data_IF_946724616560
#
_entry.id   IF_946724616560
#
_cell.length_a   1.000
_cell.length_b   1.000
_cell.length_c   1.000
_cell.angle_alpha   90.00
_cell.angle_beta   90.00
_cell.angle_gamma   90.00
#
_symmetry.space_group_name_H-M   'P 1'
#
loop_
_entity.id
_entity.type
_entity.pdbx_description
1 polymer ?
#
# COMPACT_ATOMS: atom_id res chain seq x y z
N UNK A 1 29.38 55.30 8.79
CA UNK A 1 29.23 54.71 8.08
C UNK A 1 27.51 54.29 8.17
N UNK A 2 26.55 54.95 8.94
CA UNK A 2 25.10 55.22 9.01
C UNK A 2 24.52 55.46 7.96
N UNK A 3 24.36 55.99 6.51
CA UNK A 3 24.15 56.14 5.66
C UNK A 3 24.55 56.02 4.36
N UNK A 4 25.12 54.73 4.30
CA UNK A 4 25.34 53.45 2.71
C UNK A 4 23.81 54.03 2.63
N UNK A 5 23.28 54.58 1.63
CA UNK A 5 22.13 54.96 0.81
C UNK A 5 21.60 53.19 0.37
N UNK A 6 20.84 52.66 0.74
CA UNK A 6 20.44 51.18 0.53
C UNK A 6 21.04 50.60 -1.10
N UNK A 7 20.83 51.94 -2.18
CA UNK A 7 20.87 51.64 -3.48
C UNK A 7 22.81 51.16 -3.91
N UNK A 8 23.30 52.07 -3.25
CA UNK A 8 24.76 51.64 -3.07
C UNK A 8 25.57 49.93 -2.61
N UNK A 9 24.79 49.75 -1.40
CA UNK A 9 25.37 48.30 -0.77
C UNK A 9 25.18 47.21 -2.01
N UNK A 10 24.57 47.13 -3.29
CA UNK A 10 24.81 46.28 -3.99
C UNK A 10 25.97 46.18 -4.48
N UNK A 11 26.68 47.37 -5.16
CA UNK A 11 27.66 48.25 -5.99
C UNK A 11 28.86 48.15 -4.97
N UNK A 12 28.73 48.34 -3.85
CA UNK A 12 29.63 47.61 -2.90
C UNK A 12 30.14 46.45 -2.47
N UNK A 13 29.27 45.66 -2.29
CA UNK A 13 29.31 43.98 -2.06
C UNK A 13 29.82 43.37 -3.00
N UNK A 14 29.40 43.60 -4.75
CA UNK A 14 29.60 43.70 -6.18
C UNK A 14 31.23 43.72 -6.23
N UNK A 15 31.70 45.00 -5.68
CA UNK A 15 33.24 45.38 -6.06
C UNK A 15 33.81 44.52 -4.70
N UNK A 16 33.84 44.58 -4.09
CA UNK A 16 34.27 43.84 -2.45
C UNK A 16 34.64 42.39 -2.97
N UNK A 17 33.51 41.76 -3.46
CA UNK A 17 33.97 40.30 -4.51
C UNK A 17 34.39 39.84 -5.26
N UNK A 18 34.53 41.35 -6.14
CA UNK A 18 35.53 40.99 -7.53
C UNK A 18 36.91 41.22 -6.77
N UNK A 19 36.96 41.93 -5.85
CA UNK A 19 38.95 42.17 -5.42
C UNK A 19 39.50 40.64 -4.80
N UNK A 20 38.23 40.33 -3.70
CA UNK A 20 38.20 39.02 -3.26
C UNK A 20 39.52 38.90 -2.28
N UNK A 21 40.23 39.67 -2.28
CA UNK A 21 41.28 40.01 -0.79
C UNK A 21 41.07 39.34 0.36
N UNK A 22 41.86 39.39 1.04
CA UNK A 22 41.32 39.19 2.55
C UNK A 22 41.22 40.40 3.09
N UNK A 23 41.16 41.70 3.14
CA UNK A 23 40.45 42.53 3.40
C UNK A 23 39.19 43.17 2.79
N UNK A 24 39.10 42.74 1.79
CA UNK A 24 37.54 42.69 1.02
C UNK A 24 37.18 41.60 1.68
N UNK A 25 37.05 40.78 2.31
CA UNK A 25 36.22 39.50 2.37
C UNK A 25 35.85 39.99 4.05
N UNK A 26 36.95 40.69 4.63
CA UNK A 26 36.77 40.92 6.20
C UNK A 26 35.43 42.04 6.13
N UNK A 27 35.89 43.15 5.02
CA UNK A 27 34.79 44.18 5.03
C UNK A 27 33.02 43.53 4.45
N UNK A 28 33.38 42.23 3.72
CA UNK A 28 32.48 41.85 3.30
C UNK A 28 31.63 41.36 4.40
N UNK A 29 32.43 40.73 5.43
CA UNK A 29 31.80 40.21 6.74
C UNK A 29 31.12 40.81 7.44
N UNK A 30 31.70 41.66 7.51
CA UNK A 30 30.91 43.37 8.20
C UNK A 30 29.61 43.51 7.53
N UNK A 31 29.33 43.98 6.73
CA UNK A 31 28.64 44.49 5.60
C UNK A 31 27.48 43.44 5.91
N UNK A 32 27.46 42.16 5.56
CA UNK A 32 26.51 40.51 5.96
C UNK A 32 25.77 40.73 7.36
N UNK A 33 26.18 41.35 8.48
CA UNK A 33 25.72 42.19 9.66
C UNK A 33 25.59 42.83 9.61
N UNK A 34 25.27 43.96 8.89
CA UNK A 34 24.84 45.36 8.83
C UNK A 34 23.51 45.43 8.02
N UNK A 35 23.76 44.26 6.97
CA UNK A 35 22.81 44.55 5.75
C UNK A 35 21.12 44.32 6.16
N UNK A 36 20.37 45.24 5.87
CA UNK A 36 19.02 44.37 6.34
C UNK A 36 18.42 43.70 5.52
N UNK A 37 18.62 44.29 4.10
CA UNK A 37 18.11 43.70 2.66
C UNK A 37 19.29 42.48 2.26
N UNK A 38 19.03 41.01 3.24
CA UNK A 38 19.99 40.26 2.66
C UNK A 38 19.65 39.39 1.11
N UNK A 39 18.99 39.67 0.44
CA UNK A 39 18.94 39.08 -0.65
C UNK A 39 19.67 40.37 -1.51
N UNK A 40 19.71 41.42 -2.11
CA UNK A 40 20.64 42.71 -2.60
C UNK A 40 21.81 41.84 -2.38
N UNK A 41 22.10 41.56 -1.05
CA UNK A 41 23.37 41.13 -1.28
C UNK A 41 23.84 39.91 -1.22
N UNK A 42 23.01 38.73 -1.42
CA UNK A 42 23.54 37.54 -1.78
C UNK A 42 22.94 37.81 -3.77
N UNK A 43 22.03 38.47 -4.03
CA UNK A 43 22.24 38.85 -5.85
C UNK A 43 23.68 39.13 -6.61
N UNK A 44 24.71 40.43 -5.16
CA UNK A 44 25.51 40.98 -5.47
C UNK A 44 26.61 39.76 -5.57
N UNK A 45 26.52 38.88 -4.22
CA UNK A 45 27.52 37.97 -4.30
C UNK A 45 27.62 36.76 -5.66
N UNK A 46 26.45 36.91 -5.98
CA UNK A 46 25.86 35.69 -7.43
C UNK A 46 26.96 36.25 -8.40
N UNK A 47 26.62 37.46 -8.40
CA UNK A 47 26.80 38.39 -9.75
C UNK A 47 28.25 38.20 -10.06
N UNK A 48 29.29 38.40 -8.57
CA UNK A 48 30.50 38.39 -8.72
C UNK A 48 31.17 37.46 -9.30
N UNK A 49 30.61 36.11 -9.32
CA UNK A 49 30.97 35.06 -9.81
C UNK A 49 32.80 34.76 -9.04
N UNK A 50 32.80 34.78 -8.08
CA UNK A 50 33.99 34.68 -7.09
C UNK A 50 34.06 33.81 -6.33
N UNK A 51 34.96 32.22 -6.41
CA UNK A 51 35.03 31.41 -5.37
C UNK A 51 35.40 31.91 -4.09
N UNK A 52 36.08 33.04 -3.92
CA UNK A 52 36.36 33.35 -2.67
C UNK A 52 35.35 33.85 -1.62
N UNK A 53 34.22 34.21 -2.25
CA UNK A 53 32.73 34.63 -1.57
C UNK A 53 32.04 33.22 -0.80
N UNK A 54 32.67 31.89 -1.63
CA UNK A 54 31.79 30.62 -1.11
C UNK A 54 31.68 30.92 0.61
N UNK A 55 32.88 30.84 1.62
CA UNK A 55 32.42 30.81 2.42
C UNK A 55 31.89 32.15 3.32
N UNK A 56 31.28 33.27 2.87
CA UNK A 56 30.30 34.44 2.86
C UNK A 56 29.22 34.11 2.90
N UNK A 57 28.93 33.31 1.72
CA UNK A 57 27.39 32.67 1.32
C UNK A 57 27.36 31.24 2.22
N UNK A 58 28.46 30.37 2.64
CA UNK A 58 27.70 29.89 3.75
C UNK A 58 27.55 30.02 4.86
N UNK A 59 28.10 31.17 5.40
CA UNK A 59 27.55 32.19 6.81
C UNK A 59 26.47 32.39 6.94
N UNK A 60 26.42 32.97 5.75
CA UNK A 60 24.82 33.30 5.39
C UNK A 60 23.76 32.89 5.17
N UNK A 61 23.74 31.13 4.65
CA UNK A 61 23.09 30.23 4.55
C UNK A 61 23.49 29.75 6.26
N UNK A 62 24.13 29.17 7.03
CA UNK A 62 24.16 28.97 8.35
C UNK A 62 23.10 29.46 9.27
N UNK A 63 22.62 31.08 9.21
CA UNK A 63 22.22 32.05 9.89
C UNK A 63 21.16 32.11 9.13
N UNK A 64 20.06 31.53 7.96
CA UNK A 64 19.07 31.30 7.41
C UNK A 64 18.39 30.78 7.73
N UNK A 65 16.88 30.40 7.95
CA UNK A 65 16.17 29.58 8.12
C UNK A 65 15.71 29.07 6.62
N UNK A 66 15.56 27.36 6.69
CA UNK A 66 14.83 26.85 5.38
C UNK A 66 13.89 27.61 5.01
N UNK A 67 12.48 27.80 5.95
CA UNK A 67 11.61 28.22 5.48
C UNK A 67 11.91 29.82 4.65
N UNK A 68 12.95 30.96 5.28
CA UNK A 68 13.23 32.00 4.48
C UNK A 68 13.29 31.84 3.07
N UNK A 69 12.76 32.86 2.40
CA UNK A 69 13.00 32.50 0.70
C UNK A 69 14.27 32.76 0.50
N UNK A 70 15.49 33.46 1.09
CA UNK A 70 16.91 33.55 0.84
C UNK A 70 17.30 32.75 1.09
N UNK A 71 17.19 31.49 1.45
CA UNK A 71 17.89 30.17 1.30
C UNK A 71 17.88 29.36 0.29
N UNK A 72 16.69 29.72 -0.97
CA UNK A 72 16.70 29.47 -1.90
C UNK A 72 17.84 29.76 -2.53
N UNK A 73 18.03 31.39 -2.44
CA UNK A 73 18.94 32.35 -3.39
C UNK A 73 20.42 31.87 -3.37
N UNK A 74 20.36 31.77 -1.75
CA UNK A 74 21.99 31.21 -1.26
C UNK A 74 22.33 30.09 -1.94
N UNK A 75 21.79 28.69 -2.23
CA UNK A 75 21.20 27.94 -2.93
C UNK A 75 22.17 27.86 -3.92
N UNK A 76 20.97 28.71 -5.20
CA UNK A 76 21.45 29.31 -6.68
C UNK A 76 22.71 29.68 -6.85
N UNK A 77 22.72 30.53 -5.68
CA UNK A 77 24.52 31.29 -5.74
C UNK A 77 25.90 30.15 -5.57
N UNK A 78 25.59 29.27 -4.45
CA UNK A 78 25.96 28.33 -4.32
C UNK A 78 26.56 27.30 -5.53
N UNK A 79 25.13 26.85 -5.87
CA UNK A 79 25.47 25.79 -7.29
C UNK A 79 26.23 26.24 -8.34
N UNK A 80 26.91 27.66 -8.78
CA UNK A 80 27.31 27.99 -9.62
C UNK A 80 28.56 27.89 -9.18
N UNK A 81 29.15 27.43 -8.29
CA UNK A 81 30.56 27.63 -8.22
C UNK A 81 31.32 25.93 -8.61
N UNK A 82 32.67 25.78 -8.57
CA UNK A 82 33.21 24.72 -8.29
C UNK A 82 32.89 23.96 -7.77
N UNK A 83 32.75 22.77 -8.33
CA UNK A 83 32.77 21.77 -7.08
C UNK A 83 34.04 21.13 -6.01
N UNK A 84 35.58 21.67 -6.43
CA UNK A 84 35.83 21.19 -5.58
C UNK A 84 36.12 22.18 -4.26
N UNK A 85 36.33 23.24 -4.84
CA UNK A 85 36.38 24.42 -4.41
C UNK A 85 35.31 24.48 -2.69
N UNK A 86 34.16 23.79 -3.64
CA UNK A 86 32.71 23.95 -2.94
C UNK A 86 33.24 22.82 -1.70
N UNK A 87 33.38 21.78 -1.97
CA UNK A 87 33.79 20.30 -1.44
C UNK A 87 34.75 21.02 -0.20
N UNK A 88 35.84 21.67 -0.62
CA UNK A 88 37.18 21.81 0.31
C UNK A 88 35.96 22.99 1.71
N UNK A 89 35.54 23.71 1.19
CA UNK A 89 34.93 24.72 1.81
C UNK A 89 33.69 24.35 3.14
N UNK A 90 33.22 23.29 2.48
CA UNK A 90 32.46 22.22 2.79
C UNK A 90 32.74 21.69 4.45
N UNK A 91 34.27 21.37 4.01
CA UNK A 91 35.04 20.42 4.91
C UNK A 91 35.26 20.99 6.06
N UNK A 92 35.46 23.05 5.67
CA UNK A 92 35.81 23.07 6.73
C UNK A 92 34.72 24.02 7.83
N UNK A 93 33.31 24.14 7.13
CA UNK A 93 32.42 23.96 7.68
C UNK A 93 31.66 23.04 8.55
N UNK A 94 31.98 21.76 8.16
CA UNK A 94 31.34 20.63 8.96
C UNK A 94 32.55 20.73 10.42
N UNK A 95 34.01 20.94 9.84
CA UNK A 95 34.77 21.21 11.09
C UNK A 95 34.65 21.84 11.99
N UNK A 96 34.02 22.59 11.99
CA UNK A 96 33.76 23.51 12.71
C UNK A 96 33.02 23.06 14.06
N UNK A 97 32.17 21.93 13.84
CA UNK A 97 32.08 21.27 14.60
C UNK A 97 30.32 22.04 15.75
N UNK A 98 29.63 23.32 14.88
CA UNK A 98 28.60 23.72 14.94
C UNK A 98 27.51 23.35 14.41
N UNK A 99 26.39 22.79 15.69
CA UNK A 99 25.40 22.16 15.18
C UNK A 99 24.68 23.43 13.71
N UNK A 100 24.47 24.36 13.97
CA UNK A 100 23.60 25.05 12.46
C UNK A 100 25.31 24.90 11.23
N UNK A 101 26.38 25.23 11.35
CA UNK A 101 27.14 24.95 10.38
C UNK A 101 27.16 22.97 9.57
N UNK A 102 26.53 22.19 10.64
CA UNK A 102 26.57 20.76 10.33
C UNK A 102 25.52 20.55 9.60
N UNK A 103 24.26 21.24 9.91
CA UNK A 103 23.17 21.36 9.47
C UNK A 103 22.88 21.92 7.83
N UNK A 104 23.69 22.88 7.81
CA UNK A 104 23.69 23.44 6.27
C UNK A 104 24.16 23.05 6.02
N UNK A 105 25.82 22.12 6.27
CA UNK A 105 26.56 21.68 5.17
C UNK A 105 25.83 20.33 4.88
N UNK A 106 25.32 19.39 5.74
CA UNK A 106 24.58 18.60 5.13
C UNK A 106 23.08 18.69 4.13
N UNK A 107 22.86 19.83 4.30
CA UNK A 107 21.67 20.39 3.54
C UNK A 107 22.17 21.16 2.18
N UNK A 108 23.11 21.47 2.09
CA UNK A 108 23.80 21.69 0.11
C UNK A 108 24.03 20.18 0.01
N UNK A 109 24.71 19.24 0.61
CA UNK A 109 24.82 18.04 -0.13
C UNK A 109 24.00 17.61 -0.35
N UNK A 110 23.00 17.21 0.27
CA UNK A 110 21.64 16.83 -0.14
C UNK A 110 20.63 17.50 -1.12
N UNK A 111 21.15 19.23 -1.53
CA UNK A 111 20.75 19.28 -2.66
C UNK A 111 21.34 19.69 -3.96
N UNK A 112 22.69 19.92 -3.70
CA UNK A 112 23.58 20.58 -4.61
C UNK A 112 24.89 19.49 -5.20
N UNK A 113 24.94 19.24 -3.93
CA UNK A 113 26.63 18.32 -4.47
C UNK A 113 26.48 17.12 -3.78
N UNK A 114 26.59 15.83 -3.70
CA UNK A 114 26.80 14.78 -3.77
C UNK A 114 28.29 14.29 -3.82
N UNK A 115 29.00 14.46 -2.78
CA UNK A 115 30.35 14.38 -2.27
C UNK A 115 31.02 12.97 -1.09
N UNK A 116 30.62 11.36 -1.79
CA UNK A 116 30.66 10.87 -1.33
C UNK A 116 32.40 11.08 -0.14
N UNK A 117 32.84 11.95 -0.55
CA UNK A 117 34.53 11.80 0.33
C UNK A 117 34.26 13.11 1.61
N UNK A 118 32.92 13.68 1.92
CA UNK A 118 32.09 14.21 2.84
C UNK A 118 31.64 13.39 3.66
N UNK A 119 31.63 12.29 3.54
CA UNK A 119 30.63 11.42 4.61
C UNK A 119 31.13 10.92 5.75
N UNK A 120 32.37 10.81 5.73
CA UNK A 120 33.19 10.83 6.65
C UNK A 120 33.20 11.94 7.73
N UNK A 121 33.42 12.96 7.25
CA UNK A 121 33.62 14.21 8.09
C UNK A 121 32.15 14.66 8.19
N UNK A 122 30.97 14.19 8.00
CA UNK A 122 29.53 14.53 8.67
C UNK A 122 29.42 13.76 9.55
N UNK A 123 29.71 12.07 9.36
CA UNK A 123 29.66 10.97 10.40
C UNK A 123 30.23 11.81 11.54
N UNK A 124 31.63 11.91 11.52
CA UNK A 124 32.87 12.67 12.90
C UNK A 124 31.79 13.73 13.14
N UNK A 125 31.39 14.58 12.60
CA UNK A 125 30.99 15.72 13.10
C UNK A 125 29.92 15.84 14.32
N UNK A 126 29.07 14.73 13.75
CA UNK A 126 27.59 14.11 14.69
C UNK A 126 27.99 13.26 16.22
N UNK A 127 29.29 12.93 16.45
CA UNK A 127 29.48 12.63 17.65
C UNK A 127 29.76 13.76 18.81
N UNK A 128 29.48 14.64 18.16
CA UNK A 128 29.66 16.23 18.99
C UNK A 128 28.20 16.49 19.17
N UNK A 129 27.56 16.48 18.61
CA UNK A 129 26.18 16.81 17.81
C UNK A 129 24.99 16.32 18.69
N UNK A 130 24.14 17.02 19.57
CA UNK A 130 23.10 16.81 20.01
C UNK A 130 21.86 17.09 19.35
N UNK A 131 21.91 17.85 18.19
CA UNK A 131 20.37 18.62 18.03
C UNK A 131 19.90 17.44 17.07
N UNK A 132 18.68 17.01 17.20
CA UNK A 132 17.71 15.89 16.60
C UNK A 132 17.62 16.48 15.05
N UNK A 133 17.93 17.85 14.65
CA UNK A 133 17.21 18.55 13.21
C UNK A 133 18.71 18.20 12.66
N UNK A 134 19.66 18.48 13.33
CA UNK A 134 20.92 18.57 12.73
C UNK A 134 21.31 16.25 12.37
N UNK A 135 20.91 15.92 13.19
CA UNK A 135 20.92 14.75 12.75
C UNK A 135 20.52 13.96 11.73
N UNK A 136 19.39 14.41 11.57
CA UNK A 136 17.97 14.10 10.65
C UNK A 136 18.75 14.88 9.20
N UNK A 137 18.82 16.17 9.07
CA UNK A 137 19.99 16.27 7.77
C UNK A 137 20.70 16.03 7.27
N UNK A 138 21.63 15.29 8.39
CA UNK A 138 22.97 14.26 7.82
C UNK A 138 22.77 12.81 7.79
N UNK A 139 21.40 12.36 7.64
CA UNK A 139 21.09 10.83 7.97
C UNK A 139 20.32 11.18 6.00
N UNK A 140 19.46 12.45 5.44
CA UNK A 140 18.96 12.39 4.77
C UNK A 140 20.40 12.91 3.58
N UNK A 141 21.47 13.01 3.72
CA UNK A 141 22.34 13.11 3.38
C UNK A 141 23.29 11.65 2.75
N UNK A 142 23.62 11.58 4.07
CA UNK A 142 24.35 9.66 3.90
C UNK A 142 23.41 8.77 3.20
N UNK A 143 21.98 8.70 3.27
CA UNK A 143 21.26 8.15 2.95
C UNK A 143 21.38 8.41 1.32
N UNK A 144 21.06 8.73 0.55
CA UNK A 144 21.18 9.43 -0.87
C UNK A 144 22.09 8.73 -1.17
N UNK A 145 21.55 8.23 -2.87
CA UNK A 145 21.93 7.38 -3.45
C UNK A 145 23.78 7.57 -4.66
N UNK A 146 23.76 8.71 -3.89
CA UNK A 146 25.23 9.64 -4.95
C UNK A 146 25.83 9.82 -3.73
N UNK A 147 25.54 9.41 -2.37
CA UNK A 147 26.61 9.43 -1.05
C UNK A 147 27.58 8.40 -0.93
N UNK A 148 27.16 7.04 -1.72
CA UNK A 148 27.19 5.56 -1.54
C UNK A 148 26.67 5.46 0.27
N UNK A 149 25.19 4.82 0.16
CA UNK A 149 24.88 4.42 1.64
C UNK A 149 25.13 2.79 2.29
N UNK A 150 25.60 2.77 1.20
CA UNK A 150 26.15 1.62 1.71
C UNK A 150 27.99 1.39 2.46
N UNK A 151 28.16 2.43 2.08
CA UNK A 151 29.85 2.87 3.53
C UNK A 151 29.66 3.47 4.71
N UNK A 152 28.14 3.78 4.64
CA UNK A 152 27.29 4.67 5.72
C UNK A 152 26.27 3.63 6.67
N UNK A 153 26.13 2.10 6.19
CA UNK A 153 25.15 0.87 6.66
C UNK A 153 25.67 0.88 8.41
N UNK A 154 26.75 1.12 8.90
CA UNK A 154 26.84 0.47 10.15
C UNK A 154 26.07 1.79 11.17
N UNK A 155 26.02 2.90 10.28
CA UNK A 155 25.81 4.54 10.91
C UNK A 155 24.28 4.24 11.04
N UNK A 156 23.86 3.74 9.93
CA UNK A 156 22.54 3.64 10.07
C UNK A 156 21.74 2.30 11.07
N UNK A 157 22.27 1.45 11.06
CA UNK A 157 22.03 0.23 12.21
C UNK A 157 21.97 1.10 13.53
N UNK A 158 23.24 1.47 13.75
CA UNK A 158 23.04 2.15 15.48
C UNK A 158 22.32 2.88 15.55
N UNK A 159 21.67 3.51 14.73
CA UNK A 159 20.45 4.90 14.81
C UNK A 159 19.09 3.65 14.90
N UNK A 160 18.80 2.26 14.29
CA UNK A 160 17.89 2.00 14.59
C UNK A 160 17.37 1.60 16.49
N UNK A 161 18.58 2.20 16.91
CA UNK A 161 18.38 1.67 18.23
C UNK A 161 17.69 3.21 19.18
N UNK A 162 17.94 4.54 18.24
CA UNK A 162 17.63 5.46 19.24
C UNK A 162 16.60 5.78 19.59
N UNK A 163 16.19 7.24 20.49
CA UNK A 163 15.26 7.06 21.66
C UNK A 163 14.13 8.03 20.96
N UNK A 164 14.35 8.62 19.53
CA UNK A 164 13.38 9.44 18.56
C UNK A 164 13.16 8.36 17.71
N UNK A 165 11.64 7.91 17.53
CA UNK A 165 11.19 7.29 16.46
C UNK A 165 11.08 8.01 15.54
N UNK A 166 11.18 9.73 15.07
CA UNK A 166 11.97 9.73 13.44
C UNK A 166 12.89 9.38 13.02
N UNK A 167 14.00 9.59 14.06
CA UNK A 167 15.87 8.96 13.61
C UNK A 167 15.78 7.40 13.27
N UNK A 168 14.83 6.77 14.35
CA UNK A 168 14.98 5.49 13.90
C UNK A 168 13.54 4.96 12.47
N UNK A 169 12.75 5.46 12.04
CA UNK A 169 12.32 5.85 10.42
C UNK A 169 12.99 6.29 9.28
N UNK A 170 13.91 7.46 9.59
CA UNK A 170 15.22 7.42 8.58
C UNK A 170 16.25 6.54 8.49
N UNK A 171 16.22 5.94 9.68
CA UNK A 171 17.76 4.84 9.63
C UNK A 171 17.22 3.61 8.61
N UNK A 172 15.95 3.31 8.88
CA UNK A 172 15.66 2.32 8.18
C UNK A 172 15.27 2.77 6.87
N UNK A 173 14.83 3.92 6.40
CA UNK A 173 14.51 4.84 4.92
C UNK A 173 16.08 4.81 4.35
N UNK A 174 17.34 4.58 4.90
CA UNK A 174 18.44 5.29 4.70
C UNK A 174 19.03 3.78 4.36
N UNK A 175 18.81 2.73 5.29
CA UNK A 175 19.30 1.42 4.62
C UNK A 175 18.20 0.24 3.52
N UNK A 176 17.44 1.06 3.39
CA UNK A 176 16.55 0.46 2.13
C UNK A 176 17.66 1.26 0.88
N UNK A 177 17.81 2.01 1.21
CA UNK A 177 19.19 2.80 0.05
C UNK A 177 20.14 1.62 -0.32
N UNK A 178 20.45 0.92 1.05
CA UNK A 178 21.59 0.21 0.71
C UNK A 178 21.62 -1.20 0.02
N UNK A 179 22.28 -1.27 -0.93
CA UNK A 179 22.66 -2.78 -1.81
C UNK A 179 22.75 -3.95 -1.56
N UNK A 180 23.81 -3.65 -0.33
CA UNK A 180 24.87 -4.77 0.67
C UNK A 180 23.62 -5.03 1.82
N UNK A 181 22.87 -4.20 2.25
CA UNK A 181 22.04 -4.42 3.01
C UNK A 181 21.08 -5.94 3.14
N UNK A 182 21.23 -6.73 3.97
CA UNK A 182 20.45 -7.46 4.42
C UNK A 182 19.68 -7.27 5.23
N UNK A 183 18.23 -6.59 4.77
CA UNK A 183 17.00 -5.99 5.64
C UNK A 183 16.20 -6.34 6.06
N UNK A 184 15.73 -7.76 5.91
CA UNK A 184 15.74 -8.92 7.29
C UNK A 184 15.82 -9.13 8.05
N UNK A 185 17.44 -9.42 7.91
CA UNK A 185 18.50 -9.49 9.32
C UNK A 185 18.44 -8.36 9.94
N UNK A 186 18.45 -7.20 9.50
CA UNK A 186 18.70 -6.00 9.77
C UNK A 186 17.60 -5.36 10.79
N UNK A 187 16.16 -5.97 10.16
CA UNK A 187 14.97 -5.14 10.77
C UNK A 187 14.12 -6.55 11.47
N UNK A 188 14.63 -6.86 11.81
CA UNK A 188 14.16 -8.36 12.51
C UNK A 188 13.53 -8.11 13.64
N UNK A 189 14.30 -7.02 14.40
CA UNK A 189 13.69 -6.61 16.17
C UNK A 189 12.84 -5.37 15.82
N UNK A 190 13.29 -4.83 14.70
CA UNK A 190 12.58 -3.09 14.46
C UNK A 190 11.12 -3.49 14.23
N UNK A 191 10.66 -4.75 13.54
CA UNK A 191 9.55 -4.84 13.17
C UNK A 191 8.32 -4.71 14.03
N UNK A 192 9.15 -5.27 15.65
CA UNK A 192 8.47 -5.50 16.83
C UNK A 192 8.44 -4.22 17.66
N UNK A 193 9.13 -3.25 17.31
CA UNK A 193 8.84 -1.89 18.13
C UNK A 193 7.44 -1.39 18.62
N UNK A 194 7.76 -0.94 19.66
CA UNK A 194 6.75 -0.30 20.07
C UNK A 194 5.95 0.85 19.55
N UNK A 195 6.78 1.63 18.47
CA UNK A 195 6.34 2.55 18.06
C UNK A 195 5.65 2.26 16.94
N UNK A 196 4.26 1.91 16.31
CA UNK A 196 4.05 1.94 15.32
C UNK A 196 4.01 1.89 13.98
N UNK A 197 4.73 3.42 13.83
CA UNK A 197 4.95 4.66 13.06
C UNK A 197 6.78 3.67 12.55
N UNK A 198 7.37 3.30 13.76
CA UNK A 198 9.23 2.82 13.04
C UNK A 198 8.36 0.78 12.68
N UNK A 199 7.25 0.32 13.34
CA UNK A 199 7.56 -0.73 12.70
C UNK A 199 6.76 -0.91 11.10
N UNK A 200 5.85 0.07 10.68
CA UNK A 200 5.30 -0.33 9.87
C UNK A 200 6.23 0.27 8.52
N UNK A 201 7.28 1.25 9.06
CA UNK A 201 8.34 2.16 8.20
C UNK A 201 9.14 0.23 7.50
N UNK A 202 9.93 -0.61 8.86
CA UNK A 202 10.37 -1.65 8.55
C UNK A 202 9.62 -2.64 7.83
N UNK A 203 8.35 -2.83 7.96
CA UNK A 203 8.02 -3.34 6.93
C UNK A 203 7.37 -2.95 5.82
N UNK A 204 7.67 -2.09 5.28
CA UNK A 204 7.12 -0.84 4.03
C UNK A 204 8.92 -1.12 3.39
N UNK A 205 9.47 -1.00 4.46
CA UNK A 205 11.50 -1.14 3.94
C UNK A 205 11.68 -2.34 3.13
N UNK A 206 10.71 -3.43 3.98
CA UNK A 206 10.90 -4.75 3.58
C UNK A 206 10.19 -5.47 2.14
N UNK A 207 9.08 -4.57 2.10
CA UNK A 207 8.39 -5.22 0.60
C UNK A 207 9.47 -4.54 -0.22
N UNK A 208 10.61 -3.85 -0.36
CA UNK A 208 11.29 -3.08 -1.49
C UNK A 208 12.45 -3.83 -1.65
N UNK A 209 12.72 -4.48 -0.74
CA UNK A 209 13.81 -5.68 -0.38
C UNK A 209 13.95 -7.36 -1.47
N UNK A 210 15.07 -7.08 -1.87
CA UNK A 210 15.11 -8.33 -2.11
C UNK A 210 14.45 -9.45 -2.31
N UNK A 211 13.72 -10.67 -2.38
CA UNK A 211 12.86 -11.48 -2.24
C UNK A 211 13.87 -12.50 -1.84
N UNK A 212 14.99 -12.92 -2.87
CA UNK A 212 16.18 -13.98 -2.30
C UNK A 212 16.50 -13.57 -1.11
N UNK A 213 16.29 -12.61 -0.17
CA UNK A 213 17.20 -12.43 0.97
C UNK A 213 16.11 -13.01 1.56
N UNK A 214 14.12 -12.78 1.41
CA UNK A 214 13.29 -13.08 2.19
C UNK A 214 13.45 -14.03 3.07
N UNK A 215 13.20 -14.96 4.47
CA UNK A 215 13.73 -15.87 5.08
C UNK A 215 12.75 -16.98 4.70
N UNK A 216 12.71 -17.93 3.48
CA UNK A 216 11.91 -18.99 3.70
C UNK A 216 10.84 -19.98 4.17
N UNK A 217 9.87 -19.62 4.24
CA UNK A 217 9.36 -20.88 5.20
C UNK A 217 9.37 -20.00 6.53
N UNK A 218 9.94 -19.53 7.07
CA UNK A 218 9.53 -18.47 8.24
C UNK A 218 9.03 -17.21 8.34
N UNK A 219 8.38 -16.82 7.65
CA UNK A 219 8.23 -15.21 7.97
C UNK A 219 6.69 -15.31 8.17
N UNK A 220 6.12 -16.16 8.62
CA UNK A 220 4.54 -16.10 9.22
C UNK A 220 5.24 -16.26 10.74
N UNK A 221 6.12 -16.78 11.24
CA UNK A 221 7.04 -16.89 12.45
C UNK A 221 7.45 -15.61 12.54
N UNK A 222 8.02 -14.97 11.69
CA UNK A 222 9.05 -13.48 11.65
C UNK A 222 7.45 -12.31 12.05
N UNK A 223 6.59 -12.83 11.51
CA UNK A 223 5.92 -12.10 11.27
C UNK A 223 4.90 -11.26 12.62
N UNK A 224 4.65 -13.19 12.92
CA UNK A 224 3.75 -13.35 14.43
C UNK A 224 2.98 -12.47 15.13
N UNK A 225 3.34 -11.47 15.57
CA UNK A 225 3.62 -10.67 17.03
C UNK A 225 2.57 -9.76 15.98
N UNK A 226 2.85 -9.26 15.28
CA UNK A 226 2.74 -8.11 14.22
C UNK A 226 1.54 -8.18 13.79
N UNK A 227 1.00 -9.84 13.32
CA UNK A 227 0.04 -10.17 12.46
C UNK A 227 -1.20 -10.33 13.33
N UNK A 228 -1.11 -10.49 14.80
CA UNK A 228 -1.95 -10.43 15.49
C UNK A 228 -2.20 -8.61 16.32
N UNK A 229 -1.32 -7.74 16.32
CA UNK A 229 -1.59 -6.81 16.54
C UNK A 229 -3.04 -6.17 16.74
N UNK A 230 -3.32 -5.48 18.02
CA UNK A 230 -4.77 -5.11 18.01
C UNK A 230 -4.44 -3.49 16.75
N UNK A 231 -3.65 -3.18 16.43
CA UNK A 231 -3.89 -2.10 15.69
C UNK A 231 -3.90 -2.75 14.33
N UNK A 232 -5.25 -1.77 13.47
CA UNK A 232 -5.72 -2.36 12.47
C UNK A 232 -4.14 -1.99 11.17
N UNK A 233 -3.77 -0.74 11.12
CA UNK A 233 -2.63 -0.34 10.02
C UNK A 233 -1.37 -1.50 10.30
N UNK A 234 -0.82 -1.73 11.63
CA UNK A 234 -0.06 -2.42 11.66
C UNK A 234 0.20 -3.79 10.93
N UNK A 235 -1.55 -4.91 11.70
CA UNK A 235 -1.69 -5.55 10.72
C UNK A 235 -1.81 -5.63 9.12
N UNK A 236 -2.21 -4.85 8.81
CA UNK A 236 -2.17 -4.57 7.53
C UNK A 236 -0.96 -4.54 6.74
N UNK A 237 -0.30 -3.62 7.32
CA UNK A 237 1.62 -3.71 6.56
C UNK A 237 2.48 -5.16 7.13
N UNK A 238 1.78 -6.16 7.88
CA UNK A 238 1.94 -7.32 7.98
C UNK A 238 1.53 -8.42 6.82
N UNK A 239 0.45 -8.05 6.96
CA UNK A 239 -0.46 -8.93 5.69
C UNK A 239 0.12 -8.56 4.50
N UNK A 240 0.69 -7.53 3.97
CA UNK A 240 0.73 -6.78 2.80
C UNK A 240 2.22 -7.24 2.72
N UNK A 241 3.27 -7.25 3.56
CA UNK A 241 4.43 -8.04 3.67
C UNK A 241 4.58 -9.35 3.44
N UNK A 242 3.68 -10.04 4.15
CA UNK A 242 3.69 -11.18 3.94
C UNK A 242 2.99 -12.04 2.40
N UNK A 243 2.32 -10.91 1.70
CA UNK A 243 1.58 -11.54 0.90
C UNK A 243 2.35 -10.68 -0.63
N UNK A 244 3.49 -9.99 -0.05
CA UNK A 244 4.73 -9.91 -1.18
C UNK A 244 6.02 -10.96 -1.03
N UNK A 245 6.39 -11.27 0.14
CA UNK A 245 7.24 -11.85 0.30
C UNK A 245 7.12 -13.45 0.79
N UNK A 246 6.18 -13.84 1.45
CA UNK A 246 5.52 -14.83 1.48
C UNK A 246 5.70 -15.84 0.50
N UNK A 247 6.46 -17.09 0.65
CA UNK A 247 6.18 -18.59 -0.39
C UNK A 247 5.65 -19.73 -0.04
N UNK A 248 5.91 -21.03 -0.70
CA UNK A 248 4.87 -22.09 -0.54
C UNK A 248 4.95 -22.72 1.15
N UNK A 249 6.26 -22.49 1.62
CA UNK A 249 6.78 -22.74 2.58
C UNK A 249 5.81 -22.40 3.68
N UNK A 250 5.54 -20.99 3.37
CA UNK A 250 5.11 -20.02 4.67
C UNK A 250 3.43 -20.12 4.62
N UNK A 251 2.76 -20.95 3.50
CA UNK A 251 1.54 -21.41 3.49
C UNK A 251 0.70 -22.21 4.02
N UNK A 252 1.38 -23.00 4.90
CA UNK A 252 0.89 -23.97 6.40
C UNK A 252 0.29 -22.97 7.17
N UNK A 253 2.08 -22.34 7.83
CA UNK A 253 2.14 -21.30 8.97
C UNK A 253 0.97 -20.47 8.69
N UNK A 254 0.86 -19.52 7.68
CA UNK A 254 -0.28 -18.80 7.56
C UNK A 254 -1.74 -19.17 7.50
N UNK A 255 -2.20 -20.38 7.05
CA UNK A 255 -2.93 -20.91 7.09
C UNK A 255 -3.36 -22.04 8.83
N UNK A 256 -2.72 -22.06 9.88
CA UNK A 256 -2.85 -22.40 10.73
C UNK A 256 -3.03 -20.82 11.70
N UNK A 257 -2.76 -19.86 11.44
CA UNK A 257 -2.59 -18.44 11.95
C UNK A 257 -4.22 -17.72 11.42
N UNK A 258 -4.86 -18.36 10.25
CA UNK A 258 -5.86 -18.31 9.82
C UNK A 258 -6.97 -18.92 10.81
N UNK A 259 -7.07 -20.01 10.85
CA UNK A 259 -8.00 -21.19 11.83
C UNK A 259 -7.69 -20.42 13.51
N UNK A 260 -6.32 -19.27 14.00
CA UNK A 260 -6.89 -18.73 15.30
C UNK A 260 -7.56 -17.93 15.18
N UNK A 261 -7.07 -16.96 13.93
CA UNK A 261 -8.39 -15.72 13.56
C UNK A 261 -9.98 -15.75 13.43
N UNK A 262 -9.97 -17.10 12.59
CA UNK A 262 -11.37 -17.54 12.32
C UNK A 262 -12.38 -17.87 13.98
N UNK A 263 -11.84 -17.85 14.67
CA UNK A 263 -12.40 -18.43 16.15
C UNK A 263 -12.78 -17.20 16.90
N UNK A 264 -12.19 -15.56 16.37
CA UNK A 264 -12.61 -14.30 16.95
C UNK A 264 -13.69 -13.96 15.75
N UNK A 265 -14.57 -12.93 16.75
CA UNK A 265 -15.39 -12.02 16.39
C UNK A 265 -14.76 -11.01 15.16
N UNK A 266 -13.78 -11.15 14.94
CA UNK A 266 -12.77 -9.51 14.39
C UNK A 266 -12.42 -9.89 12.55
N UNK A 267 -13.59 -9.38 11.91
CA UNK A 267 -13.59 -9.77 10.28
C UNK A 267 -12.64 -9.00 9.46
N UNK A 268 -12.23 -8.15 9.89
CA UNK A 268 -11.06 -7.29 9.25
C UNK A 268 -9.90 -8.12 9.39
N UNK A 269 -9.34 -8.89 10.36
CA UNK A 269 -8.40 -9.66 10.59
C UNK A 269 -8.89 -10.62 9.69
N UNK A 270 -9.68 -11.40 9.84
CA UNK A 270 -10.00 -12.75 8.66
C UNK A 270 -9.62 -12.32 7.06
N UNK A 271 -10.54 -11.15 6.73
CA UNK A 271 -10.17 -10.67 5.22
C UNK A 271 -8.42 -10.61 5.24
N UNK A 272 -7.51 -9.36 6.02
CA UNK A 272 -6.57 -9.30 5.77
C UNK A 272 -5.32 -10.71 6.10
N UNK A 273 -5.95 -11.99 6.50
CA UNK A 273 -5.17 -13.08 6.65
C UNK A 273 -5.26 -13.69 5.27
N UNK A 274 -6.60 -13.52 5.14
CA UNK A 274 -7.05 -14.76 3.78
C UNK A 274 -6.31 -14.18 2.53
N UNK A 275 -6.40 -12.39 2.25
CA UNK A 275 -6.03 -11.56 1.56
C UNK A 275 -4.24 -12.43 1.47
N UNK A 276 -3.83 -12.46 2.08
CA UNK A 276 -2.40 -12.37 2.40
C UNK A 276 -1.77 -14.32 2.08
N UNK A 277 -2.36 -15.25 2.34
CA UNK A 277 -3.07 -16.47 2.29
C UNK A 277 -2.97 -16.35 0.44
N UNK A 278 -3.96 -15.85 0.12
CA UNK A 278 -4.32 -15.61 -1.50
C UNK A 278 -2.92 -15.47 -2.43
N UNK A 279 -2.47 -14.74 -1.61
CA UNK A 279 -1.10 -13.93 -2.44
C UNK A 279 -0.01 -15.12 -2.28
N UNK A 280 0.07 -15.76 -1.92
CA UNK A 280 1.38 -16.94 -1.54
C UNK A 280 1.17 -18.58 -1.71
N UNK A 281 -0.49 -18.17 -1.98
CA UNK A 281 -0.95 -19.83 -2.53
C UNK A 281 -0.94 -20.10 -3.87
N UNK A 282 -0.10 -21.35 -3.79
CA UNK A 282 0.11 -22.15 -5.07
C UNK A 282 -1.38 -22.30 -5.59
N UNK A 283 -1.38 -22.61 -7.43
CA UNK A 283 -2.63 -21.98 -8.25
C UNK A 283 -3.67 -23.11 -7.25
N UNK A 284 -3.59 -24.33 -7.01
CA UNK A 284 -4.56 -24.93 -6.36
C UNK A 284 -4.90 -24.86 -5.00
N UNK A 285 -3.87 -24.27 -3.91
CA UNK A 285 -4.07 -23.76 -2.78
C UNK A 285 -5.22 -22.51 -2.43
N UNK A 286 -5.59 -21.71 -3.61
CA UNK A 286 -6.71 -21.06 -3.67
C UNK A 286 -8.12 -21.24 -3.09
N UNK A 287 -8.31 -22.37 -3.44
CA UNK A 287 -9.72 -23.31 -3.00
C UNK A 287 -9.74 -23.52 -1.99
N UNK A 288 -8.25 -24.04 -1.66
CA UNK A 288 -8.36 -24.52 -0.15
C UNK A 288 -8.25 -23.08 1.02
N UNK A 289 -8.58 -21.58 0.63
CA UNK A 289 -8.61 -20.64 1.42
C UNK A 289 -9.65 -20.27 1.67
N UNK A 290 -10.35 -20.29 0.62
CA UNK A 290 -11.78 -19.73 0.38
C UNK A 290 -12.44 -21.31 1.49
N UNK A 291 -12.79 -22.17 1.02
CA UNK A 291 -12.82 -23.41 1.43
C UNK A 291 -12.78 -23.41 3.12
N UNK A 292 -11.73 -22.86 3.84
CA UNK A 292 -10.91 -23.26 4.90
C UNK A 292 -11.90 -21.81 6.13
N UNK A 293 -12.08 -20.93 5.34
CA UNK A 293 -12.94 -19.55 5.58
C UNK A 293 -14.99 -20.29 5.75
N UNK A 294 -14.83 -21.42 5.07
CA UNK A 294 -16.28 -22.22 5.13
C UNK A 294 -16.71 -21.69 3.80
N UNK A 295 -16.33 -20.86 2.72
CA UNK A 295 -16.79 -20.43 1.48
C UNK A 295 -17.59 -21.91 0.61
N UNK A 296 -18.31 -22.12 0.16
CA UNK A 296 -18.25 -22.72 -1.06
C UNK A 296 -17.54 -22.21 -2.26
N UNK A 297 -16.47 -22.74 -3.04
CA UNK A 297 -15.43 -22.04 -3.78
C UNK A 297 -15.39 -22.57 -5.14
N UNK A 298 -16.28 -23.97 -5.70
CA UNK A 298 -16.40 -24.28 -6.65
C UNK A 298 -17.79 -24.13 -7.28
N UNK A 299 -17.73 -23.74 -8.35
CA UNK A 299 -19.16 -23.32 -9.33
C UNK A 299 -19.50 -23.71 -10.28
N UNK A 300 -20.48 -23.82 -11.20
CA UNK A 300 -20.69 -24.19 -11.99
C UNK A 300 -21.78 -23.00 -12.64
N UNK A 301 -21.55 -21.94 -13.49
CA UNK A 301 -22.29 -20.79 -13.69
C UNK A 301 -23.48 -20.77 -15.03
N UNK A 302 -24.53 -20.68 -14.89
CA UNK A 302 -25.50 -20.46 -16.25
C UNK A 302 -26.15 -18.98 -16.39
N UNK A 303 -25.86 -18.48 -17.18
CA UNK A 303 -26.57 -17.26 -17.70
C UNK A 303 -26.15 -16.31 -18.98
N UNK A 304 -26.80 -15.41 -19.11
CA UNK A 304 -27.68 -14.66 -18.92
C UNK A 304 -28.92 -15.08 -19.40
N UNK A 305 -30.03 -14.85 -18.32
CA UNK A 305 -31.53 -14.65 -19.13
C UNK A 305 -32.17 -13.19 -18.66
N UNK A 306 -32.79 -12.62 -19.35
CA UNK A 306 -33.47 -11.46 -19.36
C UNK A 306 -34.47 -11.45 -17.97
N UNK A 307 -33.98 -10.45 -17.37
CA UNK A 307 -34.70 -9.95 -16.59
C UNK A 307 -35.74 -8.49 -16.10
N UNK A 308 -36.21 -7.75 -15.09
CA UNK A 308 -37.26 -6.61 -15.96
C UNK A 308 -36.16 -5.96 -13.90
N UNK A 309 -36.68 -4.45 -14.16
CA UNK A 309 -36.45 -3.88 -12.54
C UNK A 309 -37.59 -4.33 -11.73
N UNK A 310 -38.69 -5.23 -12.41
CA UNK A 310 -39.70 -5.12 -11.19
C UNK A 310 -39.35 -6.83 -10.89
N UNK A 311 -38.34 -7.45 -11.30
CA UNK A 311 -37.95 -8.54 -10.69
C UNK A 311 -39.03 -9.89 -11.51
N UNK A 312 -40.04 -9.81 -12.56
CA UNK A 312 -40.76 -10.33 -12.69
C UNK A 312 -40.19 -11.86 -13.22
N UNK A 313 -39.42 -11.62 -14.15
CA UNK A 313 -38.72 -13.14 -14.77
C UNK A 313 -37.84 -13.81 -13.86
N UNK A 314 -37.25 -12.74 -12.91
CA UNK A 314 -36.81 -14.10 -11.21
C UNK A 314 -37.77 -14.61 -10.56
N UNK A 315 -39.22 -13.76 -10.50
CA UNK A 315 -40.15 -14.88 -9.94
C UNK A 315 -40.38 -16.12 -10.60
N UNK A 316 -40.54 -16.17 -12.11
CA UNK A 316 -40.90 -17.19 -12.70
C UNK A 316 -39.99 -18.46 -12.69
N UNK A 317 -40.72 -19.60 -12.80
CA UNK A 317 -39.51 -20.99 -12.90
C UNK A 317 -39.19 -20.81 -14.42
N UNK A 318 -37.72 -20.99 -14.00
CA UNK A 318 -36.97 -21.32 -15.43
C UNK A 318 -36.62 -22.60 -15.89
N UNK A 319 -35.98 -23.46 -16.38
CA UNK A 319 -35.62 -24.53 -16.47
C UNK A 319 -34.86 -25.46 -15.95
N UNK A 320 -33.65 -24.51 -15.58
CA UNK A 320 -32.70 -25.06 -14.45
C UNK A 320 -32.82 -25.35 -13.31
N UNK A 321 -34.57 -24.76 -12.88
CA UNK A 321 -34.94 -25.07 -11.33
C UNK A 321 -35.49 -26.60 -11.34
N UNK A 322 -36.17 -26.91 -12.82
CA UNK A 322 -36.81 -28.46 -13.14
C UNK A 322 -35.54 -29.34 -12.79
N UNK A 323 -34.32 -28.99 -13.28
CA UNK A 323 -33.44 -29.73 -13.53
C UNK A 323 -31.91 -29.93 -14.02
N UNK A 324 -31.03 -29.92 -13.42
CA UNK A 324 -29.58 -29.56 -13.75
C UNK A 324 -29.18 -30.48 -14.82
N UNK A 325 -28.76 -30.13 -16.11
CA UNK A 325 -28.34 -30.97 -16.93
C UNK A 325 -26.81 -30.00 -17.67
N UNK A 326 -26.06 -30.35 -17.52
CA UNK A 326 -24.75 -29.83 -17.55
C UNK A 326 -24.25 -30.00 -19.06
N UNK A 327 -24.57 -30.54 -19.64
CA UNK A 327 -24.66 -31.01 -20.90
C UNK A 327 -25.56 -30.12 -22.14
N UNK A 328 -26.50 -29.79 -21.43
CA UNK A 328 -27.44 -28.91 -21.91
C UNK A 328 -27.17 -27.37 -22.27
N UNK A 329 -28.19 -26.76 -23.47
CA UNK A 329 -27.71 -25.41 -23.96
C UNK A 329 -28.82 -24.73 -23.52
N UNK A 330 -29.36 -23.74 -23.26
CA UNK A 330 -30.34 -23.31 -22.84
C UNK A 330 -30.85 -21.85 -23.68
N UNK A 331 -31.56 -21.58 -24.56
CA UNK A 331 -32.19 -20.18 -25.16
C UNK A 331 -31.99 -19.35 -24.50
N UNK A 332 -31.43 -18.11 -24.73
CA UNK A 332 -31.13 -16.98 -23.95
C UNK A 332 -31.52 -15.93 -25.27
N UNK A 333 -32.40 -14.65 -24.60
CA UNK A 333 -32.57 -13.63 -24.86
C UNK A 333 -31.37 -12.51 -24.31
N UNK A 334 -31.22 -11.57 -24.84
CA UNK A 334 -30.65 -10.26 -24.44
C UNK A 334 -30.83 -9.08 -24.91
N UNK A 335 -30.90 -7.88 -24.67
CA UNK A 335 -30.56 -6.53 -25.07
C UNK A 335 -29.82 -5.71 -24.58
N UNK A 336 -28.85 -5.15 -25.69
CA UNK A 336 -27.97 -4.31 -25.01
C UNK A 336 -28.21 -3.24 -24.52
N UNK A 337 -28.38 -2.93 -22.83
CA UNK A 337 -28.25 -1.73 -22.68
C UNK A 337 -27.29 -0.83 -22.59
N UNK A 338 -27.42 0.36 -22.81
CA UNK A 338 -26.21 1.35 -22.93
C UNK A 338 -25.84 1.86 -21.71
N UNK A 339 -24.20 2.16 -21.53
CA UNK A 339 -23.99 2.58 -20.35
C UNK A 339 -25.37 3.81 -19.59
N UNK A 340 -25.86 3.65 -18.67
CA UNK A 340 -27.01 4.62 -18.38
C UNK A 340 -28.15 4.59 -18.53
N UNK A 341 -28.63 3.12 -18.40
CA UNK A 341 -30.45 2.54 -18.44
C UNK A 341 -31.33 3.23 -19.70
N UNK A 342 -30.66 3.83 -20.68
CA UNK A 342 -31.58 4.03 -21.75
C UNK A 342 -31.57 2.61 -22.63
N UNK A 343 -32.86 2.19 -23.13
CA UNK A 343 -32.92 1.15 -23.66
C UNK A 343 -33.04 1.77 -25.22
N UNK A 344 -32.46 2.08 -25.92
CA UNK A 344 -32.94 2.39 -27.19
C UNK A 344 -34.50 1.67 -27.87
N UNK A 345 -35.43 2.71 -27.71
CA UNK A 345 -36.47 1.97 -28.30
C UNK A 345 -36.27 1.86 -29.81
N UNK A 346 -36.45 0.58 -30.04
CA UNK A 346 -36.24 -0.46 -31.45
C UNK A 346 -35.38 -1.23 -31.60
N UNK A 347 -34.22 -1.45 -30.74
CA UNK A 347 -33.35 -2.66 -30.81
C UNK A 347 -34.03 -4.09 -30.62
N UNK A 348 -33.42 -4.76 -31.51
CA UNK A 348 -34.04 -6.30 -31.45
C UNK A 348 -33.51 -7.37 -30.33
N UNK A 349 -33.99 -8.22 -29.75
CA UNK A 349 -33.31 -8.67 -28.89
C UNK A 349 -32.70 -9.25 -29.68
N UNK A 350 -31.51 -9.74 -29.11
CA UNK A 350 -30.25 -10.62 -29.60
C UNK A 350 -30.83 -11.98 -29.21
N UNK A 351 -31.31 -13.20 -30.02
CA UNK A 351 -31.11 -14.61 -29.40
C UNK A 351 -29.63 -15.77 -29.46
N UNK A 352 -29.83 -16.17 -28.62
CA UNK A 352 -28.09 -16.95 -28.18
C UNK A 352 -28.71 -18.10 -27.79
N UNK A 353 -27.90 -19.33 -27.60
CA UNK A 353 -27.58 -20.49 -26.95
C UNK A 353 -26.83 -20.22 -25.56
N UNK A 354 -26.99 -20.40 -24.32
CA UNK A 354 -26.08 -20.55 -23.47
C UNK A 354 -25.49 -22.09 -22.61
N UNK A 355 -24.54 -22.25 -21.91
CA UNK A 355 -24.21 -23.60 -21.37
C UNK A 355 -23.91 -23.13 -19.76
N UNK A 356 -23.18 -24.04 -19.43
CA UNK A 356 -22.95 -23.93 -17.64
C UNK A 356 -21.44 -24.26 -18.03
N UNK A 357 -20.90 -23.45 -17.07
CA UNK A 357 -19.17 -23.01 -17.34
C UNK A 357 -19.10 -23.15 -16.44
N UNK A 358 -17.37 -23.81 -15.74
CA UNK A 358 -16.89 -23.73 -14.27
C UNK A 358 -16.20 -22.57 -13.95
N UNK A 359 -16.42 -22.13 -12.85
CA UNK A 359 -16.33 -21.06 -12.18
C UNK A 359 -15.49 -20.55 -10.70
N UNK A 360 -14.84 -20.03 -10.25
CA UNK A 360 -13.97 -20.27 -8.88
C UNK A 360 -14.53 -18.72 -8.29
N UNK A 361 -13.80 -18.75 -7.08
CA UNK A 361 -14.69 -17.49 -6.27
C UNK A 361 -13.29 -16.83 -6.08
N UNK A 362 -13.38 -15.44 -6.04
CA UNK A 362 -13.05 -14.39 -4.96
C UNK A 362 -11.57 -15.31 -4.00
N UNK A 363 -10.55 -15.15 -4.14
CA UNK A 363 -9.41 -15.97 -3.22
C UNK A 363 -9.84 -15.43 -1.51
N UNK A 364 -10.06 -14.10 -1.62
CA UNK A 364 -10.00 -13.27 -0.18
C UNK A 364 -11.36 -13.19 0.16
N UNK A 365 -12.39 -13.08 -0.53
CA UNK A 365 -13.79 -12.88 0.26
C UNK A 365 -15.01 -13.61 -0.07
N UNK A 366 -14.64 -15.09 -1.26
CA UNK A 366 -14.89 -16.05 -1.09
C UNK A 366 -16.27 -15.54 -2.22
N UNK A 367 -16.38 -14.30 -2.80
CA UNK A 367 -17.34 -13.61 -4.07
C UNK A 367 -17.47 -14.38 -4.94
N UNK A 368 -18.56 -15.03 -5.62
CA UNK A 368 -18.33 -15.60 -6.84
C UNK A 368 -18.97 -14.13 -7.97
N UNK A 369 -18.06 -13.46 -8.79
CA UNK A 369 -18.03 -12.13 -9.83
C UNK A 369 -18.78 -13.01 -10.69
N UNK A 370 -20.27 -12.95 -10.86
CA UNK A 370 -20.90 -13.43 -12.09
C UNK A 370 -20.78 -12.41 -12.80
N UNK A 371 -20.54 -11.06 -12.86
CA UNK A 371 -20.66 -9.90 -14.49
C UNK A 371 -19.62 -10.47 -15.20
N UNK A 372 -18.05 -10.62 -14.66
CA UNK A 372 -17.00 -11.32 -16.02
C UNK A 372 -17.21 -12.34 -16.37
N UNK A 373 -18.13 -13.32 -15.66
CA UNK A 373 -17.71 -14.80 -16.47
C UNK A 373 -18.85 -15.37 -17.28
N UNK A 374 -19.84 -14.32 -16.98
CA UNK A 374 -21.28 -14.39 -18.32
C UNK A 374 -21.38 -13.29 -19.19
N UNK A 375 -21.85 -14.42 -20.10
CA UNK A 375 -21.88 -13.30 -21.59
C UNK A 375 -22.60 -12.19 -21.34
N UNK A 376 -22.28 -10.83 -21.85
CA UNK A 376 -22.86 -9.48 -21.36
C UNK A 376 -24.32 -9.84 -22.15
N UNK A 377 -25.22 -8.95 -21.65
CA UNK A 377 -25.22 -7.63 -20.72
C UNK A 377 -25.17 -8.10 -19.18
N UNK A 378 -24.42 -7.74 -18.34
CA UNK A 378 -24.76 -8.28 -16.91
C UNK A 378 -25.75 -7.79 -16.03
N UNK A 379 -26.45 -6.62 -16.97
CA UNK A 379 -27.88 -5.86 -16.57
C UNK A 379 -29.00 -6.39 -16.74
N UNK A 380 -29.69 -5.92 -15.88
CA UNK A 380 -31.11 -6.34 -15.80
C UNK A 380 -31.57 -8.45 -16.39
N UNK A 381 -30.71 -8.73 -15.43
CA UNK A 381 -29.71 -10.58 -16.01
C UNK A 381 -30.76 -11.41 -14.84
N UNK A 382 -30.60 -12.43 -15.27
CA UNK A 382 -30.61 -13.76 -14.19
C UNK A 382 -29.74 -14.72 -14.56
N UNK A 383 -28.90 -15.51 -13.87
CA UNK A 383 -28.02 -16.47 -13.48
C UNK A 383 -27.99 -17.41 -12.83
N UNK A 384 -28.01 -18.68 -12.45
CA UNK A 384 -27.55 -19.57 -11.89
C UNK A 384 -26.20 -20.00 -11.92
N UNK A 385 -25.99 -20.44 -10.50
CA UNK A 385 -24.99 -20.92 -9.74
C UNK A 385 -24.81 -22.12 -9.05
N UNK A 386 -24.52 -23.08 -9.52
CA UNK A 386 -24.47 -24.30 -8.93
C UNK A 386 -23.36 -25.09 -8.24
N UNK A 387 -23.51 -25.66 -6.92
CA UNK A 387 -21.84 -26.54 -6.77
C UNK A 387 -22.28 -27.85 -5.88
N UNK A 388 -21.70 -28.45 -6.42
CA UNK A 388 -21.62 -29.84 -5.54
C UNK A 388 -20.87 -30.18 -4.23
N UNK A 389 -20.82 -30.34 -3.09
CA UNK A 389 -19.80 -30.88 -2.11
C UNK A 389 -20.37 -32.17 -1.30
N UNK A 390 -18.91 -32.21 -0.69
CA UNK A 390 -19.61 -33.39 -0.05
C UNK A 390 -19.51 -33.53 1.61
N UNK A 391 -20.44 -33.92 2.38
CA UNK A 391 -20.71 -34.08 3.87
C UNK A 391 -20.14 -35.31 4.18
N UNK A 392 -19.21 -35.35 5.09
CA UNK A 392 -18.43 -36.66 5.83
C UNK A 392 -20.17 -37.74 6.90
N UNK A 393 -20.86 -36.64 7.15
CA UNK A 393 -22.26 -37.08 8.56
C UNK A 393 -23.29 -36.47 8.02
N UNK A 394 -24.22 -36.68 8.39
CA UNK A 394 -25.74 -35.74 8.59
C UNK A 394 -25.41 -35.13 9.57
N UNK A 395 -25.46 -33.28 9.49
CA UNK A 395 -25.28 -32.22 10.07
C UNK A 395 -26.19 -31.44 10.36
N UNK A 396 -26.88 -31.09 10.67
CA UNK A 396 -27.29 -29.37 11.12
C UNK A 396 -25.96 -28.22 11.19
N UNK A 397 -26.06 -27.54 10.07
CA UNK A 397 -25.38 -26.58 10.07
C UNK A 397 -25.95 -25.04 9.56
N UNK A 398 -25.42 -23.77 9.53
CA UNK A 398 -26.08 -22.45 9.20
C UNK A 398 -25.30 -22.52 8.04
N UNK A 399 -25.85 -21.80 7.08
CA UNK A 399 -25.74 -20.90 5.80
C UNK A 399 -25.99 -19.44 5.90
N UNK A 400 -25.09 -18.53 5.10
CA UNK A 400 -25.52 -17.25 5.15
C UNK A 400 -24.88 -17.48 3.49
N UNK A 401 -25.60 -16.59 2.60
CA UNK A 401 -25.45 -16.02 1.70
C UNK A 401 -25.97 -14.61 1.30
N UNK A 402 -25.06 -14.09 0.64
CA UNK A 402 -24.85 -12.28 0.19
C UNK A 402 -25.14 -12.36 -1.25
N UNK A 403 -25.97 -11.04 -1.75
CA UNK A 403 -25.72 -11.22 -3.76
C UNK A 403 -26.69 -9.97 -3.79
N UNK A 404 -26.07 -9.21 -5.12
CA UNK A 404 -26.39 -8.36 -5.63
C UNK A 404 -27.60 -8.60 -6.21
N UNK A 405 -28.40 -7.41 -5.78
CA UNK A 405 -30.17 -7.26 -5.96
C UNK A 405 -31.12 -8.60 -5.54
N UNK A 406 -30.99 -9.42 -5.84
CA UNK A 406 -31.82 -10.74 -5.64
C UNK A 406 -31.00 -12.18 -5.49
N UNK A 407 -31.75 -13.56 -5.23
CA UNK A 407 -31.30 -14.75 -4.89
C UNK A 407 -32.50 -15.10 -4.51
N UNK A 408 -32.06 -16.90 -5.50
CA UNK A 408 -33.27 -18.22 -4.29
C UNK A 408 -32.06 -18.85 -4.03
N UNK A 409 -32.13 -19.84 -3.33
CA UNK A 409 -31.57 -20.67 -2.92
C UNK A 409 -32.48 -21.96 -3.01
N UNK A 410 -31.96 -23.12 -2.80
CA UNK A 410 -32.17 -24.79 -3.32
C UNK A 410 -31.36 -25.39 -2.72
N UNK A 411 -31.21 -26.28 -1.43
CA UNK A 411 -30.28 -27.46 -1.14
C UNK A 411 -30.83 -28.26 -1.49
N UNK A 412 -30.60 -29.44 -2.14
CA UNK A 412 -30.69 -30.95 -2.62
C UNK A 412 -32.25 -30.53 -3.64
N UNK A 413 -32.35 -29.80 -3.70
CA UNK A 413 -33.86 -29.90 -4.88
C UNK A 413 -34.95 -28.67 -3.78
N UNK A 414 -34.17 -28.80 -2.13
CA UNK A 414 -35.38 -27.85 -1.18
C UNK A 414 -35.23 -26.26 -1.39
N UNK A 415 -35.97 -25.38 -1.84
CA UNK A 415 -35.88 -24.11 -1.51
C UNK A 415 -35.71 -23.74 -0.20
N UNK A 416 -34.67 -22.94 -0.09
CA UNK A 416 -34.23 -22.52 1.58
C UNK A 416 -34.19 -21.31 1.89
N UNK A 417 -34.01 -20.14 0.66
CA UNK A 417 -34.46 -18.91 0.75
C UNK A 417 -34.68 -18.10 -0.45
N UNK A 418 -35.41 -17.06 -0.30
CA UNK A 418 -35.14 -15.60 -1.80
C UNK A 418 -35.52 -14.83 -0.68
N UNK A 419 -34.26 -13.71 -1.33
CA UNK A 419 -34.35 -12.37 -0.74
C UNK A 419 -34.67 -11.59 -2.26
N UNK A 420 -35.23 -10.30 -1.89
CA UNK A 420 -34.82 -9.36 -3.13
C UNK A 420 -34.48 -8.41 -2.48
N UNK A 421 -33.57 -7.39 -2.84
CA UNK A 421 -32.76 -5.97 -2.16
C UNK A 421 -33.77 -5.13 -2.48
N UNK A 422 -34.72 -4.01 -2.02
CA UNK A 422 -35.32 -2.95 -2.78
C UNK A 422 -34.30 -1.65 -3.30
N UNK A 423 -34.93 -2.11 -4.63
CA UNK A 423 -34.42 -1.68 -6.14
C UNK A 423 -34.21 0.04 -5.64
N UNK A 424 -32.84 0.76 -5.46
CA UNK A 424 -32.08 2.16 -5.37
C UNK A 424 -31.59 2.53 -6.66
N UNK A 425 -31.97 3.34 -7.24
CA UNK A 425 -31.97 3.84 -8.01
C UNK A 425 -30.38 4.50 -8.10
N UNK A 426 -29.31 3.96 -8.68
CA UNK A 426 -27.58 4.50 -8.83
C UNK A 426 -26.94 3.90 -7.61
N UNK A 427 -27.29 2.58 -7.21
CA UNK A 427 -26.49 2.26 -6.04
C UNK A 427 -26.65 0.64 -6.06
N UNK A 428 -25.81 0.17 -5.53
CA UNK A 428 -25.70 -1.27 -5.37
C UNK A 428 -26.64 -1.91 -4.18
N UNK A 429 -27.53 -2.85 -4.50
CA UNK A 429 -28.69 -3.32 -3.60
C UNK A 429 -28.13 -4.70 -2.95
N UNK A 430 -27.23 -4.76 -2.19
CA UNK A 430 -27.11 -6.18 -1.49
C UNK A 430 -28.25 -6.71 -0.96
N UNK A 431 -28.66 -8.14 -1.13
CA UNK A 431 -29.60 -8.78 -0.48
C UNK A 431 -28.87 -9.61 0.06
N UNK A 432 -29.17 -9.67 1.91
CA UNK A 432 -28.45 -10.54 2.75
C UNK A 432 -28.87 -11.28 3.60
N UNK A 433 -28.92 -12.74 3.72
CA UNK A 433 -29.24 -13.09 4.56
C UNK A 433 -28.50 -14.19 5.25
N UNK A 434 -28.66 -14.29 6.96
CA UNK A 434 -27.61 -15.29 7.55
C UNK A 434 -28.21 -15.70 8.17
N UNK A 435 -27.63 -17.27 8.95
CA UNK A 435 -27.85 -18.27 9.73
C UNK A 435 -28.97 -18.89 9.52
N UNK A 436 -29.59 -19.23 7.87
CA UNK A 436 -30.05 -20.29 7.52
C UNK A 436 -29.80 -21.46 8.31
N UNK A 437 -30.61 -22.32 8.67
CA UNK A 437 -30.51 -23.60 9.38
C UNK A 437 -30.73 -24.59 8.51
N UNK A 438 -29.70 -25.34 8.04
CA UNK A 438 -29.61 -26.56 6.81
C UNK A 438 -29.49 -27.71 7.52
N UNK A 439 -29.94 -28.53 6.66
CA UNK A 439 -29.53 -30.21 7.01
C UNK A 439 -28.43 -31.12 5.54
N UNK A 440 -27.27 -30.89 6.09
CA UNK A 440 -26.33 -31.95 5.28
C UNK A 440 -26.93 -33.31 5.05
N UNK A 441 -27.13 -33.64 4.03
CA UNK A 441 -26.56 -35.30 4.29
C UNK A 441 -25.23 -35.64 3.75
N UNK A 442 -24.95 -36.81 4.61
CA UNK A 442 -23.09 -37.62 4.34
C UNK A 442 -23.52 -37.67 3.05
N UNK A 443 -22.48 -37.87 2.21
CA UNK A 443 -22.11 -37.59 1.17
C UNK A 443 -22.40 -36.30 0.23
N UNK A 444 -23.09 -36.40 -1.28
CA UNK A 444 -23.07 -35.77 -2.08
C UNK A 444 -24.50 -34.46 -1.51
N UNK A 445 -23.77 -33.53 -1.44
CA UNK A 445 -25.38 -32.47 -1.69
C UNK A 445 -24.82 -30.97 -2.63
N UNK A 446 -26.33 -30.72 -3.08
CA UNK A 446 -26.30 -29.64 -3.93
C UNK A 446 -26.63 -28.46 -3.37
N UNK A 447 -26.01 -27.23 -3.73
CA UNK A 447 -26.57 -25.90 -3.79
C UNK A 447 -27.01 -25.24 -5.15
N UNK A 448 -28.09 -24.81 -5.31
CA UNK A 448 -28.46 -23.86 -6.49
C UNK A 448 -28.40 -22.84 -5.63
N UNK A 449 -28.15 -21.61 -6.53
CA UNK A 449 -28.52 -20.19 -6.42
C UNK A 449 -29.18 -19.91 -7.88
N UNK A 450 -30.02 -19.21 -7.91
CA UNK A 450 -30.75 -18.25 -8.90
C UNK A 450 -30.48 -16.98 -8.21
N UNK A 451 -29.67 -16.34 -9.31
CA UNK A 451 -29.39 -14.64 -8.90
C UNK A 451 -29.70 -13.78 -10.04
N UNK A 452 -30.10 -12.35 -9.35
CA UNK A 452 -30.66 -11.74 -10.79
C UNK A 452 -30.03 -10.08 -9.96
N UNK A 453 -29.76 -9.43 -11.03
CA UNK A 453 -29.08 -8.33 -11.11
C UNK A 453 -29.46 -7.38 -12.32
N UNK A 454 -30.14 -5.83 -11.65
CA UNK A 454 -30.49 -4.92 -11.77
C UNK A 454 -29.30 -3.94 -12.87
N UNK A 455 -28.30 -3.69 -11.62
CA UNK A 455 -27.52 -2.53 -12.32
C UNK A 455 -25.95 -2.60 -11.23
N UNK A 456 -24.79 -2.41 -12.01
CA UNK A 456 -23.77 -2.38 -11.29
C UNK A 456 -22.82 -3.60 -11.00
N UNK A 457 -22.07 -4.00 -10.47
CA UNK A 457 -21.68 -5.06 -9.96
C UNK A 457 -22.34 -6.57 -9.86
N UNK A 458 -22.44 -7.15 -10.02
CA UNK A 458 -22.92 -8.64 -10.13
C UNK A 458 -22.18 -9.77 -9.57
N UNK A 459 -22.64 -10.81 -7.77
CA UNK A 459 -21.90 -11.15 -7.16
C UNK A 459 -22.48 -12.25 -6.63
N UNK A 460 -22.50 -13.26 -5.72
CA UNK A 460 -22.67 -14.25 -4.91
C UNK A 460 -21.78 -14.62 -4.03
N UNK A 461 -22.43 -15.12 -2.69
CA UNK A 461 -21.19 -15.37 -1.50
C UNK A 461 -21.94 -16.34 -1.13
N UNK A 462 -21.54 -17.92 -0.65
CA UNK A 462 -21.82 -18.73 0.11
C UNK A 462 -21.50 -18.82 1.34
N UNK A 463 -21.37 -18.58 2.46
CA UNK A 463 -20.59 -19.17 3.15
C UNK A 463 -21.31 -20.28 4.49
N UNK A 464 -20.58 -21.25 4.80
CA UNK A 464 -21.57 -22.56 5.55
C UNK A 464 -20.76 -22.85 7.25
N UNK A 465 -21.15 -22.78 8.32
CA UNK A 465 -20.70 -22.41 9.59
C UNK A 465 -21.68 -23.50 10.62
N UNK A 466 -20.96 -23.86 11.86
CA UNK A 466 -21.77 -24.32 12.58
C UNK A 466 -22.30 -23.21 13.63
N UNK A 467 -23.06 -23.61 15.05
CA UNK A 467 -24.21 -22.66 15.34
C UNK A 467 -22.86 -21.19 16.23
N UNK A 468 -21.67 -21.48 16.13
CA UNK A 468 -20.84 -20.82 16.57
C UNK A 468 -19.71 -19.85 15.44
N UNK A 469 -20.56 -19.84 14.12
CA UNK A 469 -20.59 -19.08 13.45
C UNK A 469 -18.79 -19.83 13.26
N UNK A 470 -18.17 -20.99 13.17
CA UNK A 470 -16.86 -21.19 12.93
C UNK A 470 -17.06 -21.64 11.49
N UNK A 471 -16.05 -22.22 10.57
CA UNK A 471 -16.26 -22.51 9.21
C UNK A 471 -16.42 -24.04 9.70
N UNK A 472 -16.93 -24.80 8.77
CA UNK A 472 -17.08 -26.24 8.67
C UNK A 472 -16.54 -26.50 7.37
N UNK A 473 -15.07 -27.50 7.60
CA UNK A 473 -14.54 -28.60 6.28
C UNK A 473 -15.57 -28.81 5.64
N UNK A 474 -16.10 -28.78 4.22
CA UNK A 474 -16.55 -29.54 3.37
C UNK A 474 -15.70 -29.67 2.13
N UNK A 475 -15.59 -31.24 2.07
CA UNK A 475 -15.10 -31.67 0.66
C UNK A 475 -15.52 -31.92 -0.37
#
# INVERSE_FOLDING_TARGET
TESLNEKLIPLAVESLALVGNENALERLNKLTESVKNKRALIESLDRSRNPKTIPVLLDLLENTSTDNPDFAYIISALSKNDNEILSSSLKDLIRTGRDSAIFAAARIITILFQDPSLGADLRSALTTSSDPKTLEAVMIALGSKEMNPDSNQEFFVDHLKHENPEIKVLSILCLSHCNEANLYTLLKETIKDSEGSVSIAAMNALMDAPLEDAPTGELVSYLEDVLISTDSVIRKAAFDLLGHAGNEDDFEPALAMLGKALSGTDTIRREAVAEALGSIAPDNGIANVARRQGYVSNWMVLGTFLNDKEHKAFTNELEPEKGIDFEKTYPSTYVWALQGNQRRDGEKPIEREIGWAEASVNKTNGMLMMGPLLPPPGTFSIAYAVSDFDSKNDQELFLSLDGDDAFKVWLNGEKISEKVAPYLHRKSCIASQENIKIKLKKGKNRILIKSANIEFEWWVRVRITDANNRPVELF
#
